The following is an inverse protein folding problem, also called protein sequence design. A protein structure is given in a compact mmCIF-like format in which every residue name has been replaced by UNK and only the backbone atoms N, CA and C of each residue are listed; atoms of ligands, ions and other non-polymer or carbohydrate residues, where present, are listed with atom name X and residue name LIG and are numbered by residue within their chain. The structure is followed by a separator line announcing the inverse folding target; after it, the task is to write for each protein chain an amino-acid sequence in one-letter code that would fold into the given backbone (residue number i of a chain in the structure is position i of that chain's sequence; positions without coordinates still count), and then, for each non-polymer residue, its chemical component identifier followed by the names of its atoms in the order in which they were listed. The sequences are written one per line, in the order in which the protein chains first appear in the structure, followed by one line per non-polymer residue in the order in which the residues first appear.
data_IF_334014654613
#
_entry.id   IF_334014654613
#
_cell.length_a   1.000
_cell.length_b   1.000
_cell.length_c   1.000
_cell.angle_alpha   90.00
_cell.angle_beta   90.00
_cell.angle_gamma   90.00
#
_symmetry.space_group_name_H-M   'P 1'
#
loop_
_entity.id
_entity.type
_entity.pdbx_description
1 polymer ?
#
# COMPACT_ATOMS: atom_id res chain seq x y z
N UNK A 1 -35.54 15.40 105.88
CA UNK A 1 -35.15 13.96 105.23
C UNK A 1 -35.86 14.10 104.20
N UNK A 2 -35.46 14.48 103.07
CA UNK A 2 -36.02 14.34 101.44
C UNK A 2 -35.47 13.70 101.17
N UNK A 3 -36.77 12.25 101.11
CA UNK A 3 -36.55 10.90 100.00
C UNK A 3 -36.34 11.39 98.46
N UNK A 4 -35.37 11.84 97.72
CA UNK A 4 -35.73 11.57 96.27
C UNK A 4 -35.43 9.80 95.72
N UNK A 5 -36.93 9.91 95.57
CA UNK A 5 -36.85 8.40 94.88
C UNK A 5 -36.20 8.74 93.29
N UNK A 6 -35.33 7.74 93.04
CA UNK A 6 -34.46 7.65 91.57
C UNK A 6 -35.50 7.46 90.56
N UNK A 7 -36.31 7.35 89.72
CA UNK A 7 -37.18 7.46 88.70
C UNK A 7 -36.50 5.81 87.76
N UNK A 8 -36.91 5.15 87.70
CA UNK A 8 -36.38 3.74 86.65
C UNK A 8 -35.65 4.31 85.45
N UNK A 9 -34.24 3.69 85.19
CA UNK A 9 -33.77 4.23 84.22
C UNK A 9 -34.19 3.46 82.56
N UNK A 10 -35.33 4.43 81.93
CA UNK A 10 -35.31 4.09 80.57
C UNK A 10 -34.65 3.54 79.48
N UNK A 11 -33.78 2.42 79.60
CA UNK A 11 -33.23 1.93 78.08
C UNK A 11 -33.94 1.92 76.51
N UNK A 12 -33.25 3.13 76.55
CA UNK A 12 -33.26 3.90 74.63
C UNK A 12 -32.60 2.32 73.84
N UNK A 13 -33.09 1.48 73.21
CA UNK A 13 -32.62 0.92 72.42
C UNK A 13 -32.42 2.01 70.94
N UNK A 14 -31.32 2.70 70.73
CA UNK A 14 -30.91 2.85 69.06
C UNK A 14 -30.58 2.02 68.52
N UNK A 15 -31.68 1.52 67.56
CA UNK A 15 -31.10 0.54 66.34
C UNK A 15 -30.18 1.83 64.86
N UNK A 16 -29.35 1.51 65.15
CA UNK A 16 -28.39 1.86 63.56
C UNK A 16 -28.27 0.90 62.23
N UNK A 17 -29.56 1.62 61.43
CA UNK A 17 -29.94 1.31 60.36
C UNK A 17 -28.77 1.20 59.53
N UNK A 18 -28.24 0.05 58.79
CA UNK A 18 -27.19 0.42 58.05
C UNK A 18 -27.56 1.20 56.52
N UNK A 19 -26.56 2.23 56.07
CA UNK A 19 -27.07 3.22 54.94
C UNK A 19 -27.59 2.49 53.73
N UNK A 20 -28.54 2.82 53.22
CA UNK A 20 -29.23 2.10 52.22
C UNK A 20 -28.33 1.32 50.80
N UNK A 21 -26.98 2.09 50.23
CA UNK A 21 -25.75 1.49 49.93
C UNK A 21 -25.44 0.58 49.88
N UNK A 22 -25.20 -0.27 51.39
CA UNK A 22 -24.98 -1.01 52.20
C UNK A 22 -25.70 -2.49 52.43
N UNK A 23 -27.20 -2.57 52.04
CA UNK A 23 -28.19 -3.46 51.86
C UNK A 23 -27.70 -4.22 50.94
N UNK A 24 -28.34 -5.71 51.66
CA UNK A 24 -27.62 -7.16 50.80
C UNK A 24 -27.58 -6.34 48.99
N UNK A 25 -29.32 -6.29 48.98
CA UNK A 25 -30.11 -6.11 47.61
C UNK A 25 -29.43 -4.81 46.73
N UNK A 26 -28.61 -4.09 47.27
CA UNK A 26 -27.66 -2.95 46.33
C UNK A 26 -26.75 -3.70 46.17
N UNK A 27 -25.80 -3.91 47.15
CA UNK A 27 -24.61 -5.25 46.73
C UNK A 27 -24.68 -6.32 45.64
N UNK A 28 -25.65 -6.55 45.26
CA UNK A 28 -26.22 -8.13 44.28
C UNK A 28 -26.42 -6.85 43.30
N UNK A 29 -26.61 -5.42 43.59
CA UNK A 29 -27.26 -4.60 42.21
C UNK A 29 -26.02 -4.77 41.46
N UNK A 30 -24.73 -3.98 42.34
CA UNK A 30 -23.66 -3.84 42.44
C UNK A 30 -22.61 -4.47 41.80
N UNK A 31 -23.06 -5.86 42.13
CA UNK A 31 -22.10 -7.32 41.21
C UNK A 31 -22.51 -7.56 40.27
N UNK A 32 -24.29 -7.43 39.96
CA UNK A 32 -24.75 -7.75 38.47
C UNK A 32 -24.19 -6.90 37.38
N UNK A 33 -24.32 -5.18 37.83
CA UNK A 33 -23.75 -4.30 37.11
C UNK A 33 -21.96 -4.14 36.61
N UNK A 34 -21.26 -4.77 37.69
CA UNK A 34 -19.57 -4.97 37.29
C UNK A 34 -19.77 -5.93 36.76
N UNK A 35 -20.27 -7.22 36.71
CA UNK A 35 -20.32 -7.97 35.85
C UNK A 35 -21.11 -8.06 34.68
N UNK A 36 -21.73 -6.99 34.35
CA UNK A 36 -22.10 -6.41 33.34
C UNK A 36 -20.75 -5.09 32.11
N UNK A 37 -20.79 -4.61 32.83
CA UNK A 37 -19.01 -3.63 32.53
C UNK A 37 -18.23 -4.76 32.10
N UNK A 38 -17.51 -5.68 32.86
CA UNK A 38 -16.35 -7.13 32.54
C UNK A 38 -16.46 -7.39 31.42
N UNK A 39 -18.20 -8.16 31.34
CA UNK A 39 -18.50 -8.68 29.67
C UNK A 39 -18.09 -7.57 28.53
N UNK A 40 -19.10 -6.88 28.57
CA UNK A 40 -18.66 -5.89 27.87
C UNK A 40 -17.28 -4.87 27.88
N UNK A 41 -16.23 -5.04 28.51
CA UNK A 41 -14.83 -4.72 28.69
C UNK A 41 -14.15 -5.76 27.65
N UNK A 42 -14.55 -7.10 28.50
CA UNK A 42 -14.10 -8.25 27.98
C UNK A 42 -14.69 -8.57 26.30
N UNK A 43 -15.25 -8.29 26.15
CA UNK A 43 -16.03 -8.23 24.28
C UNK A 43 -15.51 -7.00 23.69
N UNK A 44 -15.59 -6.27 23.88
CA UNK A 44 -14.97 -5.12 23.45
C UNK A 44 -13.47 -5.32 23.27
N UNK A 45 -12.77 -5.86 23.71
CA UNK A 45 -11.07 -6.36 23.91
C UNK A 45 -10.91 -7.39 22.61
N UNK A 46 -11.97 -8.58 22.82
CA UNK A 46 -11.85 -9.75 21.50
C UNK A 46 -12.13 -8.73 20.28
N UNK A 47 -12.86 -8.34 20.43
CA UNK A 47 -13.62 -7.81 18.74
C UNK A 47 -12.01 -6.51 17.95
N UNK A 48 -11.58 -5.72 19.14
CA UNK A 48 -10.68 -4.65 19.07
C UNK A 48 -9.20 -5.67 18.29
N UNK A 49 -9.26 -6.61 19.21
CA UNK A 49 -8.08 -7.70 18.90
C UNK A 49 -8.14 -8.39 17.48
N UNK A 50 -9.16 -9.24 17.37
CA UNK A 50 -9.56 -9.71 16.03
C UNK A 50 -9.43 -8.88 14.80
N UNK A 51 -9.94 -7.70 15.16
CA UNK A 51 -9.79 -6.86 14.30
C UNK A 51 -8.59 -6.23 13.72
N UNK A 52 -7.63 -6.40 15.02
CA UNK A 52 -6.01 -5.41 14.67
C UNK A 52 -5.18 -7.01 14.11
N UNK A 53 -5.65 -8.14 14.33
CA UNK A 53 -5.50 -9.35 13.94
C UNK A 53 -5.55 -9.69 12.44
N UNK A 54 -6.68 -9.44 11.80
CA UNK A 54 -7.28 -9.42 10.67
C UNK A 54 -6.52 -8.37 9.71
N UNK A 55 -6.00 -7.19 9.92
CA UNK A 55 -5.73 -6.09 9.14
C UNK A 55 -4.16 -6.40 8.88
N UNK A 56 -3.69 -6.84 10.48
CA UNK A 56 -2.37 -7.50 10.25
C UNK A 56 -1.71 -9.14 9.00
N UNK A 57 -2.60 -9.36 9.31
CA UNK A 57 -2.67 -10.52 8.57
C UNK A 57 -2.91 -10.29 6.54
N UNK A 58 -3.66 -9.09 6.32
CA UNK A 58 -3.56 -8.23 5.17
C UNK A 58 -2.56 -7.87 4.95
N UNK A 59 -2.14 -7.29 5.57
CA UNK A 59 -1.00 -6.35 5.32
C UNK A 59 -0.10 -7.39 4.85
N UNK A 60 0.18 -8.02 5.96
CA UNK A 60 1.39 -9.51 5.46
C UNK A 60 0.94 -10.06 4.16
N UNK A 61 -0.22 -10.76 4.25
CA UNK A 61 -0.71 -11.09 3.22
C UNK A 61 -0.46 -9.95 1.36
N UNK A 62 -0.81 -8.74 1.58
CA UNK A 62 -0.49 -8.16 0.69
C UNK A 62 1.35 -7.89 0.35
N UNK A 63 1.86 -8.06 1.54
CA UNK A 63 3.48 -7.62 1.26
C UNK A 63 3.85 -9.04 0.72
N UNK A 64 3.48 -9.88 0.68
CA UNK A 64 4.09 -11.12 0.37
C UNK A 64 3.31 -11.46 -1.39
N UNK A 65 2.24 -10.72 -1.72
CA UNK A 65 1.94 -10.67 -2.85
C UNK A 65 3.05 -9.84 -3.62
N UNK A 66 2.83 -8.95 -3.52
CA UNK A 66 3.79 -7.96 -3.65
C UNK A 66 5.17 -8.33 -4.08
N UNK A 67 5.81 -9.15 -3.05
CA UNK A 67 7.37 -9.42 -2.91
C UNK A 67 7.19 -10.67 -4.05
N UNK A 68 5.94 -11.59 -3.99
CA UNK A 68 6.45 -12.99 -5.02
C UNK A 68 5.99 -12.42 -6.37
N UNK A 69 5.32 -11.04 -6.69
CA UNK A 69 5.29 -10.73 -8.04
C UNK A 69 6.67 -9.77 -8.43
N UNK A 70 7.38 -9.42 -7.50
CA UNK A 70 8.55 -8.81 -7.80
C UNK A 70 8.59 -7.59 -7.97
N UNK A 71 7.53 -6.89 -7.91
CA UNK A 71 6.81 -5.40 -7.98
C UNK A 71 7.22 -4.96 -6.55
N UNK A 72 7.79 -3.81 -6.75
CA UNK A 72 8.05 -2.41 -5.79
C UNK A 72 6.60 -1.88 -5.72
N UNK A 73 6.02 -1.47 -4.42
CA UNK A 73 5.18 -0.34 -4.08
C UNK A 73 5.59 0.94 -4.50
N UNK A 74 4.69 2.25 -4.48
CA UNK A 74 4.88 3.21 -4.15
C UNK A 74 3.35 3.86 -3.78
N UNK A 75 3.37 4.94 -2.78
CA UNK A 75 2.64 5.72 -2.27
C UNK A 75 2.78 6.97 -2.44
N UNK A 76 2.00 7.82 -3.21
CA UNK A 76 2.13 9.53 -2.95
C UNK A 76 0.78 10.18 -2.70
N UNK A 77 1.32 10.99 -1.34
CA UNK A 77 0.37 11.96 -0.75
C UNK A 77 0.43 13.18 -1.79
N UNK A 78 -0.05 13.27 -2.36
CA UNK A 78 -0.18 14.23 -3.50
C UNK A 78 -1.23 15.88 -2.84
N UNK A 79 -1.49 16.16 -2.00
CA UNK A 79 -1.05 17.17 -1.51
C UNK A 79 0.35 17.27 -1.11
N UNK A 80 0.75 16.68 -0.16
CA UNK A 80 1.90 17.20 0.71
C UNK A 80 2.94 16.95 0.16
N UNK A 81 2.93 16.64 -1.13
CA UNK A 81 4.27 16.18 -2.56
C UNK A 81 5.00 15.19 -1.47
N UNK A 82 4.18 14.03 -0.80
CA UNK A 82 5.29 13.00 -0.09
C UNK A 82 5.26 11.39 -1.00
N UNK A 83 6.49 10.86 -1.06
CA UNK A 83 6.24 9.83 -1.91
C UNK A 83 6.82 8.38 -0.96
N UNK A 84 6.06 7.66 -0.53
CA UNK A 84 6.95 6.07 -0.03
C UNK A 84 7.04 5.36 -1.04
N UNK A 85 7.74 4.91 -1.71
CA UNK A 85 9.07 3.65 -1.43
C UNK A 85 8.83 2.45 -0.91
N UNK A 86 8.40 1.19 -1.31
CA UNK A 86 8.71 -0.02 -0.39
C UNK A 86 10.57 -0.26 -0.71
N UNK A 87 10.70 0.09 -2.18
CA UNK A 87 12.84 -0.51 -2.16
C UNK A 87 12.82 -1.82 -1.64
N UNK A 88 12.08 -2.80 -1.92
CA UNK A 88 12.48 -4.08 -1.73
C UNK A 88 13.45 -4.41 -2.35
N UNK A 89 13.68 -4.26 -4.06
CA UNK A 89 15.00 -4.62 -4.70
C UNK A 89 16.09 -4.23 -4.30
N UNK A 90 16.04 -3.05 -3.62
CA UNK A 90 17.40 -2.80 -2.51
C UNK A 90 18.41 -2.17 -3.83
N UNK A 91 17.84 -1.65 -5.67
CA UNK A 91 18.67 -1.65 -6.61
C UNK A 91 18.50 -0.36 -6.97
N UNK A 92 16.92 0.70 -6.27
CA UNK A 92 16.91 2.29 -7.18
C UNK A 92 17.53 2.62 -5.94
N UNK A 93 18.08 4.07 -6.50
CA UNK A 93 18.71 5.15 -5.86
C UNK A 93 17.23 6.28 -5.20
N UNK A 94 16.60 5.21 -4.19
CA UNK A 94 15.48 5.27 -3.37
C UNK A 94 15.76 4.79 -1.65
N UNK A 95 16.10 5.31 -0.36
CA UNK A 95 16.08 4.80 0.13
C UNK A 95 14.74 3.74 0.67
N UNK A 96 15.06 2.60 1.33
CA UNK A 96 14.02 1.68 1.23
C UNK A 96 13.49 2.23 2.78
N UNK A 97 11.81 1.90 2.76
CA UNK A 97 10.94 2.36 3.66
C UNK A 97 10.85 3.91 4.03
N UNK A 98 11.52 4.53 2.87
CA UNK A 98 11.58 6.20 3.20
C UNK A 98 10.94 7.22 2.14
N UNK A 99 10.14 8.29 2.95
CA UNK A 99 9.53 9.09 2.13
C UNK A 99 10.83 10.70 1.49
N UNK A 100 10.50 10.32 0.20
CA UNK A 100 10.65 11.85 -0.43
C UNK A 100 9.62 12.56 -0.94
N UNK A 101 9.91 13.74 -1.32
CA UNK A 101 9.76 15.12 -1.45
C UNK A 101 8.97 14.28 -3.36
N UNK A 102 7.83 14.77 -4.55
CA UNK A 102 7.98 14.32 -5.41
C UNK A 102 9.02 15.05 -6.47
N UNK A 103 9.64 16.27 -5.92
CA UNK A 103 11.01 16.68 -7.22
C UNK A 103 12.03 15.93 -6.72
N UNK A 104 12.30 15.31 -5.67
CA UNK A 104 13.76 14.59 -5.39
C UNK A 104 13.50 13.32 -6.38
N UNK A 105 11.41 12.54 -6.89
CA UNK A 105 11.93 11.95 -7.77
C UNK A 105 11.84 11.84 -9.06
N UNK A 106 11.89 13.12 -9.30
CA UNK A 106 11.82 13.64 -10.98
C UNK A 106 13.43 13.30 -10.67
N UNK A 107 14.00 13.68 -9.73
CA UNK A 107 15.81 13.96 -9.98
C UNK A 107 16.23 12.19 -10.94
N UNK A 108 15.98 10.98 -10.61
CA UNK A 108 15.64 10.23 -10.78
C UNK A 108 15.60 9.17 -11.99
N UNK A 109 14.90 10.03 -12.73
CA UNK A 109 13.79 10.15 -14.28
C UNK A 109 15.00 10.22 -15.10
N UNK A 110 15.22 9.09 -16.17
CA UNK A 110 16.28 9.67 -17.27
C UNK A 110 15.68 11.28 -17.82
N UNK A 111 16.45 12.02 -18.76
CA UNK A 111 16.09 12.82 -18.53
C UNK A 111 15.25 13.14 -20.09
N UNK A 112 16.15 12.58 -21.08
CA UNK A 112 15.00 11.77 -21.87
C UNK A 112 13.28 11.23 -22.09
N UNK A 113 13.42 10.85 -20.76
CA UNK A 113 11.96 10.10 -20.51
C UNK A 113 11.26 10.77 -19.49
N UNK A 114 11.81 12.05 -19.05
CA UNK A 114 10.97 12.90 -17.87
C UNK A 114 9.83 13.68 -18.30
N UNK A 115 10.11 14.10 -19.99
CA UNK A 115 8.78 14.95 -20.42
C UNK A 115 7.72 13.83 -20.58
N UNK A 116 8.11 12.89 -21.11
CA UNK A 116 6.42 12.06 -21.34
C UNK A 116 5.96 11.49 -19.66
N UNK A 117 7.29 11.19 -18.94
CA UNK A 117 6.68 10.85 -17.62
C UNK A 117 5.49 11.54 -17.23
N UNK A 118 5.63 12.86 -16.93
CA UNK A 118 5.31 14.27 -16.21
C UNK A 118 4.06 14.16 -17.19
N UNK A 119 3.89 14.14 -18.31
CA UNK A 119 2.72 14.70 -19.71
C UNK A 119 2.39 13.28 -18.89
N UNK A 120 2.18 12.01 -19.54
CA UNK A 120 1.46 10.95 -18.54
C UNK A 120 0.74 11.11 -17.25
N UNK A 121 1.67 11.57 -16.43
CA UNK A 121 1.06 11.63 -14.44
C UNK A 121 0.24 12.86 -15.15
N UNK A 122 -0.12 14.09 -15.81
CA UNK A 122 -0.86 15.23 -15.69
C UNK A 122 -1.96 14.79 -16.16
N UNK A 123 -2.05 13.94 -17.30
CA UNK A 123 -3.17 13.69 -18.17
C UNK A 123 -4.01 12.54 -16.40
N UNK A 124 -3.25 11.71 -16.44
CA UNK A 124 -3.67 10.71 -15.31
C UNK A 124 -4.57 11.32 -14.00
N UNK A 125 -3.82 12.60 -13.52
CA UNK A 125 -3.96 13.56 -12.02
C UNK A 125 -5.48 14.20 -12.98
N UNK A 126 -4.99 14.75 -13.76
CA UNK A 126 -6.64 15.66 -14.56
C UNK A 126 -8.27 14.65 -14.60
N UNK A 127 -7.96 13.13 -14.63
CA UNK A 127 -8.77 12.45 -14.51
C UNK A 127 -9.02 12.01 -16.40
N UNK A 128 -8.44 11.86 -16.96
CA UNK A 128 -8.92 12.18 -18.32
C UNK A 128 -8.27 10.43 -18.56
N UNK A 129 -7.57 9.35 -17.83
CA UNK A 129 -7.54 7.98 -18.00
C UNK A 129 -7.69 7.62 -16.82
N UNK A 130 -8.16 5.97 -17.02
CA UNK A 130 -8.61 5.11 -15.57
C UNK A 130 -7.41 4.59 -14.87
N UNK A 131 -6.12 4.61 -15.57
CA UNK A 131 -4.60 4.50 -14.55
C UNK A 131 -3.83 5.08 -15.65
N UNK A 132 -2.66 5.11 -14.92
CA UNK A 132 -1.59 5.47 -15.24
C UNK A 132 -0.43 4.77 -15.45
N UNK A 133 0.05 4.48 -16.97
CA UNK A 133 0.84 3.23 -17.26
C UNK A 133 2.01 3.97 -18.10
N UNK A 134 3.22 3.75 -17.75
CA UNK A 134 4.23 4.18 -17.97
C UNK A 134 5.78 2.84 -18.15
N UNK A 135 6.62 3.19 -19.52
CA UNK A 135 7.82 2.55 -18.94
C UNK A 135 8.84 4.17 -19.24
N UNK A 136 9.58 4.08 -18.29
CA UNK A 136 10.40 4.81 -18.91
C UNK A 136 11.94 4.04 -17.34
N UNK A 137 13.12 4.91 -17.75
CA UNK A 137 14.90 4.89 -17.16
C UNK A 137 14.71 5.32 -16.00
N UNK A 138 15.11 4.53 -14.19
CA UNK A 138 15.35 5.05 -13.46
C UNK A 138 16.74 5.06 -12.87
N UNK A 139 17.31 5.71 -12.26
CA UNK A 139 18.38 5.67 -11.86
C UNK A 139 18.45 4.75 -10.50
N UNK A 140 19.45 3.84 -10.54
CA UNK A 140 20.00 2.71 -9.46
C UNK A 140 20.82 3.79 -8.26
N UNK A 141 21.06 3.33 -7.31
CA UNK A 141 22.46 3.42 -6.35
C UNK A 141 24.29 3.54 -7.23
N UNK A 142 24.16 2.59 -8.17
CA UNK A 142 25.07 2.21 -8.87
C UNK A 142 25.29 3.56 -9.97
N UNK A 143 24.49 4.40 -9.87
CA UNK A 143 24.35 5.28 -11.10
C UNK A 143 24.45 4.69 -12.27
N UNK A 144 23.52 3.46 -12.80
CA UNK A 144 23.20 3.20 -14.32
C UNK A 144 21.99 3.57 -14.23
N UNK A 145 21.27 3.12 -15.00
CA UNK A 145 19.89 3.11 -15.96
C UNK A 145 19.31 1.91 -15.39
N UNK A 146 17.88 1.66 -15.14
CA UNK A 146 17.31 0.63 -15.03
C UNK A 146 15.91 0.43 -15.70
N UNK A 147 15.39 0.06 -16.55
CA UNK A 147 13.99 0.53 -17.04
C UNK A 147 13.11 -0.54 -16.09
N UNK A 148 11.94 0.30 -16.11
CA UNK A 148 10.98 -0.04 -15.25
C UNK A 148 9.37 0.10 -15.86
N UNK A 149 8.87 -0.88 -15.62
CA UNK A 149 7.24 -0.05 -16.15
C UNK A 149 6.56 0.29 -14.74
N UNK A 150 6.08 1.49 -14.59
CA UNK A 150 5.25 2.04 -13.60
C UNK A 150 3.73 2.15 -13.61
N UNK A 151 2.69 1.35 -12.75
CA UNK A 151 1.54 1.52 -12.73
C UNK A 151 1.04 2.42 -11.91
N UNK A 152 0.23 3.13 -11.84
CA UNK A 152 -0.41 3.49 -10.97
C UNK A 152 -1.93 4.04 -10.75
N UNK A 153 -2.68 4.48 -9.64
CA UNK A 153 -4.12 5.37 -9.67
C UNK A 153 -4.49 6.08 -8.24
N UNK A 154 -4.98 6.98 -9.00
CA UNK A 154 -5.46 8.35 -7.78
C UNK A 154 -6.27 7.36 -7.25
N UNK A 155 -6.64 6.64 -5.69
CA UNK A 155 -7.33 5.98 -5.07
C UNK A 155 -8.19 7.16 -4.24
N UNK A 156 -7.53 8.44 -4.28
CA UNK A 156 -8.51 9.57 -3.47
C UNK A 156 -8.26 10.55 -4.24
N UNK A 157 -9.34 11.33 -3.70
CA UNK A 157 -10.35 12.92 -4.24
C UNK A 157 -10.47 13.76 -3.20
N UNK A 158 -10.32 15.14 -3.54
CA UNK A 158 -11.06 15.93 -2.70
C UNK A 158 -12.72 15.94 -3.05
N UNK A 159 -13.51 17.13 -2.08
CA UNK A 159 -14.69 17.37 -2.73
C UNK A 159 -14.56 18.06 -3.99
N UNK A 160 -13.41 18.79 -4.36
CA UNK A 160 -13.26 19.47 -5.67
C UNK A 160 -12.82 18.35 -6.85
N UNK A 161 -12.67 17.32 -6.69
CA UNK A 161 -12.18 16.34 -7.52
C UNK A 161 -10.90 16.45 -7.48
N UNK A 162 -10.16 16.97 -6.72
CA UNK A 162 -8.71 17.32 -6.90
C UNK A 162 -7.70 15.97 -6.35
N UNK A 163 -6.49 15.39 -7.03
CA UNK A 163 -6.34 14.41 -6.80
C UNK A 163 -5.28 14.24 -4.95
N UNK A 164 -5.82 13.72 -4.23
CA UNK A 164 -4.95 13.45 -2.75
C UNK A 164 -4.11 12.44 -2.67
N UNK A 165 -4.48 11.07 -3.21
CA UNK A 165 -3.73 9.93 -2.86
C UNK A 165 -3.74 9.44 -4.16
N UNK A 166 -2.39 8.94 -4.87
CA UNK A 166 -2.30 7.98 -5.50
C UNK A 166 -1.36 6.85 -5.67
N UNK A 167 -1.24 6.10 -6.07
CA UNK A 167 -0.71 4.43 -5.91
C UNK A 167 -0.55 3.78 -6.79
N UNK A 168 0.92 2.52 -6.08
CA UNK A 168 0.86 2.28 -7.87
C UNK A 168 1.87 1.29 -7.49
N UNK A 169 2.71 0.72 -8.61
CA UNK A 169 3.70 -0.58 -7.88
C UNK A 169 4.79 -0.43 -9.60
N UNK A 170 6.17 -0.19 -9.04
CA UNK A 170 7.25 -0.22 -10.30
C UNK A 170 7.09 -1.91 -10.12
N UNK A 171 7.87 -2.21 -11.86
CA UNK A 171 8.33 -3.31 -12.37
C UNK A 171 9.73 -3.38 -12.82
N UNK A 172 10.57 -4.15 -12.57
CA UNK A 172 11.75 -4.09 -13.58
C UNK A 172 11.41 -4.83 -14.84
N UNK A 173 11.61 -3.99 -15.85
CA UNK A 173 11.59 -4.47 -17.39
C UNK A 173 12.81 -4.66 -18.03
N UNK A 174 13.89 -4.82 -17.31
CA UNK A 174 15.19 -4.72 -18.48
C UNK A 174 15.36 -6.13 -19.08
N UNK A 175 15.41 -6.95 -18.29
CA UNK A 175 15.29 -8.15 -19.14
C UNK A 175 14.53 -8.35 -20.14
N UNK A 176 13.25 -7.53 -20.40
CA UNK A 176 12.18 -7.74 -21.71
C UNK A 176 12.51 -6.60 -22.45
N UNK A 177 13.42 -5.46 -22.19
CA UNK A 177 14.01 -4.63 -23.14
C UNK A 177 15.18 -4.99 -23.28
N UNK A 178 16.02 -5.71 -22.99
CA UNK A 178 17.47 -6.34 -23.26
C UNK A 178 16.79 -7.74 -24.73
N UNK A 179 15.91 -8.40 -24.34
CA UNK A 179 15.17 -8.66 -25.15
C UNK A 179 14.50 -8.46 -26.60
N UNK A 180 14.24 -7.57 -26.28
CA UNK A 180 13.83 -6.72 -27.01
C UNK A 180 15.05 -6.25 -28.47
N UNK A 181 15.70 -5.77 -27.71
CA UNK A 181 17.12 -4.81 -28.47
C UNK A 181 17.69 -6.13 -28.81
N UNK A 182 17.70 -7.16 -28.89
CA UNK A 182 18.60 -8.15 -29.28
C UNK A 182 17.61 -9.14 -30.22
N UNK A 183 16.80 -8.88 -30.46
CA UNK A 183 15.82 -9.13 -30.83
C UNK A 183 15.88 -7.99 -32.59
N UNK A 184 16.10 -6.62 -32.29
CA UNK A 184 15.95 -6.12 -33.36
C UNK A 184 17.20 -6.12 -33.75
N UNK A 185 18.19 -6.22 -33.21
CA UNK A 185 19.43 -6.40 -33.88
C UNK A 185 19.95 -7.20 -34.55
N UNK A 186 19.36 -9.21 -34.20
CA UNK A 186 19.35 -9.91 -35.02
C UNK A 186 18.52 -9.46 -35.86
N UNK A 187 17.10 -8.35 -36.18
CA UNK A 187 16.15 -8.56 -37.89
C UNK A 187 16.86 -7.33 -38.27
N UNK A 188 17.48 -6.76 -38.21
CA UNK A 188 18.30 -5.33 -38.63
C UNK A 188 19.29 -6.43 -39.49
N UNK A 189 20.39 -7.63 -38.76
CA UNK A 189 21.38 -8.14 -39.03
C UNK A 189 21.07 -9.09 -40.48
N UNK A 190 19.45 -9.50 -40.23
CA UNK A 190 18.94 -10.83 -41.30
C UNK A 190 18.80 -9.49 -42.64
N UNK A 191 18.40 -8.34 -42.48
CA UNK A 191 17.90 -7.31 -43.29
C UNK A 191 18.96 -6.66 -44.37
N UNK A 192 19.85 -6.51 -43.65
CA UNK A 192 21.16 -6.02 -44.18
C UNK A 192 22.13 -7.33 -44.60
N UNK A 193 21.80 -8.65 -44.51
CA UNK A 193 22.55 -9.31 -45.63
C UNK A 193 22.49 -9.39 -46.35
N UNK A 194 23.43 -9.49 -47.75
CA UNK A 194 23.63 -9.37 -49.09
C UNK A 194 22.65 -10.53 -50.05
N UNK A 195 22.51 -11.64 -49.37
CA UNK A 195 22.03 -12.47 -50.24
C UNK A 195 20.80 -12.85 -49.86
N UNK A 196 19.87 -13.66 -50.10
CA UNK A 196 18.77 -14.12 -50.06
C UNK A 196 18.11 -14.78 -48.99
N UNK A 197 18.05 -14.41 -47.75
CA UNK A 197 17.52 -15.38 -46.76
C UNK A 197 15.99 -15.36 -46.20
N UNK A 198 15.53 -16.29 -46.62
CA UNK A 198 14.24 -17.13 -46.05
C UNK A 198 13.90 -17.81 -44.67
N UNK A 199 12.56 -18.05 -44.46
CA UNK A 199 11.98 -18.86 -43.16
C UNK A 199 11.10 -19.18 -43.52
N UNK A 200 10.67 -20.51 -43.78
CA UNK A 200 9.28 -21.12 -43.38
C UNK A 200 9.21 -22.15 -42.17
N UNK A 201 7.88 -22.36 -42.58
CA UNK A 201 7.17 -23.19 -41.70
C UNK A 201 7.51 -25.03 -41.91
N UNK A 202 7.26 -25.88 -41.10
CA UNK A 202 7.24 -27.63 -41.24
C UNK A 202 6.84 -27.90 -42.53
N UNK A 203 5.80 -26.98 -43.40
CA UNK A 203 5.16 -27.67 -44.31
C UNK A 203 5.48 -26.90 -45.40
N UNK A 204 7.04 -26.22 -45.43
CA UNK A 204 7.09 -25.32 -46.59
C UNK A 204 6.80 -23.81 -46.60
N UNK A 205 6.06 -23.71 -46.16
CA UNK A 205 5.49 -22.05 -46.69
C UNK A 205 6.33 -20.96 -46.00
N UNK A 206 6.49 -19.84 -46.89
CA UNK A 206 6.90 -18.90 -46.37
C UNK A 206 6.37 -18.51 -45.28
N UNK A 207 7.88 -17.79 -43.85
CA UNK A 207 7.05 -16.96 -42.22
C UNK A 207 7.76 -15.89 -42.88
N UNK A 208 9.02 -15.51 -43.38
CA UNK A 208 9.50 -14.35 -43.46
C UNK A 208 10.51 -14.41 -44.46
N UNK A 209 10.88 -13.44 -45.79
CA UNK A 209 12.00 -12.86 -46.12
C UNK A 209 12.40 -11.50 -45.58
N UNK A 210 13.59 -11.54 -46.15
CA UNK A 210 14.79 -10.71 -46.17
C UNK A 210 14.74 -9.80 -47.24
N UNK A 211 14.91 -8.76 -47.31
CA UNK A 211 15.09 -7.32 -48.72
C UNK A 211 15.52 -8.25 -49.91
N UNK A 212 16.65 -8.68 -49.33
CA UNK A 212 17.81 -9.04 -50.45
C UNK A 212 16.97 -10.37 -51.32
N UNK A 213 16.25 -10.99 -50.31
CA UNK A 213 15.55 -11.96 -51.35
C UNK A 213 14.73 -11.96 -52.21
N UNK A 214 14.01 -10.27 -51.96
CA UNK A 214 12.68 -9.67 -52.67
C UNK A 214 13.26 -8.51 -54.01
N UNK A 215 14.39 -9.03 -54.45
CA UNK A 215 15.52 -8.11 -55.27
C UNK A 215 15.82 -8.70 -56.22
N UNK A 216 15.58 -9.92 -56.33
CA UNK A 216 16.15 -11.10 -57.12
C UNK A 216 15.01 -11.60 -57.77
#
# INVERSE_FOLDING_TARGET
EDGKAWSPSRKLSLTILPPPWLHPAALIFYGFFAAIITLYVVRQYHVRRRQRIAVSESEERLKLTLWSSGDELWDWDVYRGQVYRSNTWGTLDFPQDDIRTSSAYDANIHPHDLKRVQDALKEHLAGKTDFYEIAYRTKTFTNTWLWILDRGKVVQRDHNNEPIRMTGTLKDIQHLKDAEEQLNLFKRSIENISEGVFITDTKFRFISVNNAYCTY
#
